data_IF_793350789957
#
_entry.id   IF_793350789957
#
_cell.length_a   1.000
_cell.length_b   1.000
_cell.length_c   1.000
_cell.angle_alpha   90.00
_cell.angle_beta   90.00
_cell.angle_gamma   90.00
#
_symmetry.space_group_name_H-M   'P 1'
#
loop_
_entity.id
_entity.type
_entity.pdbx_description
1 polymer ?
#
# COMPACT_ATOMS: atom_id res chain seq x y z
N UNK A 1 -26.19 -17.12 12.67
CA UNK A 1 -25.99 -18.12 13.63
C UNK A 1 -24.69 -18.02 14.09
N UNK A 2 -24.69 -17.74 15.88
CA UNK A 2 -23.76 -17.88 16.04
C UNK A 2 -22.11 -18.85 15.83
N UNK A 3 -21.52 -17.45 15.48
CA UNK A 3 -19.81 -18.44 15.65
C UNK A 3 -19.32 -18.82 16.76
N UNK A 4 -17.82 -19.86 16.79
CA UNK A 4 -17.62 -20.29 17.95
C UNK A 4 -16.46 -19.27 18.77
N UNK A 5 -16.94 -19.37 20.29
CA UNK A 5 -16.44 -18.69 21.11
C UNK A 5 -15.55 -18.83 21.87
N UNK A 6 -13.74 -18.93 21.22
CA UNK A 6 -12.82 -18.93 22.12
C UNK A 6 -12.90 -18.38 23.81
N UNK A 7 -13.30 -19.32 24.43
CA UNK A 7 -13.65 -19.24 26.16
C UNK A 7 -12.17 -19.34 26.80
N UNK A 8 -10.63 -18.38 26.85
CA UNK A 8 -9.94 -18.52 27.70
C UNK A 8 -10.59 -18.22 29.40
N UNK A 9 -10.85 -19.14 29.93
CA UNK A 9 -10.86 -19.03 31.15
C UNK A 9 -9.70 -18.28 31.89
N UNK A 10 -9.97 -16.79 32.28
CA UNK A 10 -8.91 -16.84 33.70
C UNK A 10 -9.62 -15.98 34.80
N UNK A 11 -9.35 -17.32 36.03
CA UNK A 11 -9.86 -17.06 37.14
C UNK A 11 -8.88 -16.61 37.55
N UNK A 12 -9.59 -14.79 38.44
CA UNK A 12 -8.57 -14.32 39.30
C UNK A 12 -9.68 -12.83 39.86
N UNK A 13 -10.27 -13.36 40.97
CA UNK A 13 -10.94 -12.58 42.07
C UNK A 13 -10.05 -11.64 43.00
N UNK A 14 -10.53 -10.68 42.48
CA UNK A 14 -9.95 -9.77 44.07
C UNK A 14 -10.81 -8.48 43.88
N UNK A 15 -11.93 -8.05 44.11
CA UNK A 15 -12.38 -7.11 45.99
C UNK A 15 -11.37 -5.47 45.17
N UNK A 16 -12.50 -4.96 45.87
CA UNK A 16 -12.45 -3.29 45.64
C UNK A 16 -12.26 -3.06 47.13
N UNK A 17 -11.78 -1.82 46.87
CA UNK A 17 -12.33 -0.85 47.55
C UNK A 17 -11.33 0.71 47.67
N UNK A 18 -12.25 2.09 47.27
CA UNK A 18 -11.52 3.24 48.30
C UNK A 18 -10.77 4.16 47.24
N UNK A 19 -11.40 4.85 46.68
CA UNK A 19 -11.08 6.14 45.92
C UNK A 19 -11.46 7.40 47.30
N UNK A 20 -10.12 7.50 47.77
CA UNK A 20 -9.61 9.00 48.46
C UNK A 20 -8.51 9.75 48.89
N UNK A 21 -7.99 10.68 47.50
CA UNK A 21 -6.88 11.38 47.75
C UNK A 21 -7.14 11.78 49.31
N UNK A 22 -5.67 12.49 49.66
CA UNK A 22 -5.39 13.78 50.13
C UNK A 22 -3.78 13.92 49.26
N UNK A 23 -3.72 15.35 49.13
CA UNK A 23 -2.75 15.98 49.04
C UNK A 23 -1.11 15.50 49.77
N UNK A 24 -0.26 15.90 49.59
CA UNK A 24 0.42 16.65 50.78
C UNK A 24 2.33 16.42 50.07
N UNK A 25 2.41 18.12 49.87
CA UNK A 25 3.90 18.23 49.18
C UNK A 25 5.10 17.96 50.59
N UNK A 26 6.44 17.58 50.19
CA UNK A 26 7.71 18.65 50.68
C UNK A 26 8.62 17.95 50.54
N UNK A 27 9.42 18.32 49.36
CA UNK A 27 11.26 18.15 50.22
C UNK A 27 12.05 17.25 50.52
N UNK A 28 13.39 16.59 49.88
CA UNK A 28 14.65 17.47 50.09
C UNK A 28 15.56 16.52 50.12
N UNK A 29 16.45 16.72 48.88
CA UNK A 29 17.75 16.78 49.12
C UNK A 29 18.68 15.41 48.64
N UNK A 30 19.22 14.63 47.69
CA UNK A 30 20.64 15.39 47.07
C UNK A 30 21.51 14.30 47.55
N UNK A 31 23.11 13.87 47.05
CA UNK A 31 23.45 13.63 45.76
C UNK A 31 24.29 12.84 45.68
N UNK A 32 24.42 12.30 45.00
CA UNK A 32 25.77 11.20 44.41
C UNK A 32 26.37 11.43 43.02
N UNK A 33 27.42 11.53 43.03
CA UNK A 33 28.64 11.41 42.31
C UNK A 33 28.78 11.12 40.91
N UNK A 34 29.22 11.50 39.90
CA UNK A 34 30.32 10.75 38.63
C UNK A 34 31.20 9.42 38.52
N UNK A 35 31.55 9.17 37.92
CA UNK A 35 31.87 9.57 36.41
C UNK A 35 32.60 8.67 35.08
N UNK A 36 31.96 9.63 34.16
CA UNK A 36 32.76 9.67 32.86
C UNK A 36 33.17 8.13 32.42
N UNK A 37 33.08 7.53 31.55
CA UNK A 37 33.79 6.59 30.74
C UNK A 37 33.66 7.39 29.04
N UNK A 38 34.91 8.13 28.61
CA UNK A 38 35.03 9.03 27.55
C UNK A 38 35.31 7.70 26.42
N UNK A 39 34.86 7.13 25.64
CA UNK A 39 35.45 6.53 24.53
C UNK A 39 35.54 7.30 23.27
N UNK A 40 36.49 8.05 22.74
CA UNK A 40 37.10 8.24 21.41
C UNK A 40 37.26 7.48 20.83
N UNK A 41 36.87 6.91 20.16
CA UNK A 41 37.41 5.66 19.04
C UNK A 41 37.49 7.01 17.70
N UNK A 42 38.73 6.29 17.17
CA UNK A 42 39.00 7.61 16.04
C UNK A 42 38.51 7.23 14.69
N UNK A 43 37.76 7.65 13.76
CA UNK A 43 37.34 7.16 12.63
C UNK A 43 39.00 7.02 11.44
N UNK A 44 38.53 5.92 10.79
CA UNK A 44 39.28 5.69 9.29
C UNK A 44 38.21 6.58 7.95
N UNK A 45 38.33 7.30 7.89
CA UNK A 45 38.71 7.74 6.53
C UNK A 45 39.08 6.73 5.64
N UNK A 46 38.25 6.47 4.88
CA UNK A 46 38.75 5.61 3.34
C UNK A 46 37.43 5.67 2.37
N UNK A 47 37.89 6.79 1.73
CA UNK A 47 36.71 7.12 0.47
C UNK A 47 37.50 6.38 -0.85
N UNK A 48 36.46 5.41 -1.02
CA UNK A 48 36.17 4.77 -2.54
C UNK A 48 35.61 5.80 -3.12
N UNK A 49 36.66 6.00 -3.97
CA UNK A 49 36.61 6.83 -5.48
C UNK A 49 35.58 6.16 -6.43
N UNK A 50 34.63 6.91 -6.49
CA UNK A 50 33.40 6.84 -7.64
C UNK A 50 34.37 6.65 -9.10
N UNK A 51 33.27 5.12 -9.53
CA UNK A 51 33.52 5.06 -10.75
C UNK A 51 32.90 5.86 -11.70
N UNK A 52 33.44 6.60 -12.42
CA UNK A 52 32.93 7.62 -14.06
C UNK A 52 32.03 7.61 -14.24
N UNK A 53 31.18 8.24 -14.46
CA UNK A 53 29.46 8.29 -14.75
C UNK A 53 30.06 7.53 -16.50
N UNK A 54 29.32 6.67 -16.82
CA UNK A 54 28.80 6.55 -18.62
C UNK A 54 28.09 8.07 -19.00
N UNK A 55 29.45 8.53 -20.02
CA UNK A 55 29.03 9.14 -20.91
C UNK A 55 27.90 8.48 -21.44
N UNK A 56 26.56 9.81 -21.16
CA UNK A 56 25.39 9.40 -22.21
C UNK A 56 25.61 9.78 -23.76
N UNK A 57 26.34 8.54 -24.52
CA UNK A 57 26.58 8.59 -26.43
C UNK A 57 24.94 8.78 -26.61
N UNK A 58 24.58 10.04 -27.09
CA UNK A 58 23.63 10.01 -28.10
C UNK A 58 23.52 9.19 -29.11
N UNK A 59 22.76 8.23 -28.99
CA UNK A 59 22.80 6.97 -30.07
C UNK A 59 22.48 7.62 -31.56
N UNK A 60 23.71 6.99 -32.67
CA UNK A 60 23.85 7.54 -33.95
C UNK A 60 22.61 7.25 -34.69
N UNK A 61 22.43 8.10 -35.67
CA UNK A 61 20.80 8.30 -36.35
C UNK A 61 20.98 6.81 -37.26
N UNK A 62 20.21 5.79 -37.04
CA UNK A 62 20.03 4.59 -37.72
C UNK A 62 19.86 4.88 -39.27
N UNK A 63 21.34 4.24 -39.91
CA UNK A 63 20.84 4.50 -41.11
C UNK A 63 19.46 3.84 -42.01
N UNK A 64 19.06 4.63 -43.00
CA UNK A 64 17.84 4.43 -43.65
C UNK A 64 18.49 3.33 -45.05
N UNK A 65 17.88 2.39 -44.00
CA UNK A 65 17.89 1.43 -45.68
C UNK A 65 17.03 0.40 -45.36
N UNK A 66 15.54 0.48 -45.17
CA UNK A 66 14.81 -0.60 -45.34
C UNK A 66 14.15 -0.08 -46.96
N UNK A 67 14.42 -0.50 -48.14
CA UNK A 67 13.42 0.20 -49.17
C UNK A 67 12.91 -0.84 -49.34
N UNK A 68 11.86 -0.75 -49.87
CA UNK A 68 10.51 -1.62 -50.50
C UNK A 68 10.52 -2.76 -50.85
N UNK A 69 9.44 -3.78 -50.11
CA UNK A 69 8.56 -4.40 -50.45
C UNK A 69 7.63 -4.68 -50.25
N UNK A 70 6.74 -3.41 -50.24
CA UNK A 70 4.80 -3.82 -50.01
C UNK A 70 4.38 -3.46 -51.22
N UNK A 71 4.02 -4.40 -51.79
CA UNK A 71 3.07 -3.79 -53.45
C UNK A 71 1.76 -4.05 -52.76
N UNK A 72 0.85 -3.06 -52.89
CA UNK A 72 -0.89 -3.11 -53.22
C UNK A 72 -1.68 -3.39 -52.01
N UNK A 73 -1.36 -2.56 -51.20
CA UNK A 73 -2.51 -1.90 -50.26
C UNK A 73 -2.80 -0.79 -50.05
N UNK A 74 -3.95 0.05 -50.79
CA UNK A 74 -4.64 1.12 -51.32
C UNK A 74 -4.76 1.78 -49.85
N UNK A 75 -3.99 2.94 -49.47
CA UNK A 75 -3.98 3.15 -47.80
C UNK A 75 -3.76 4.91 -47.57
N UNK A 76 -4.76 5.20 -49.02
CA UNK A 76 -5.50 6.57 -49.21
C UNK A 76 -6.17 7.25 -48.36
N UNK A 77 -7.54 6.24 -47.93
CA UNK A 77 -8.20 6.77 -47.03
C UNK A 77 -9.02 6.45 -45.87
N UNK A 78 -7.65 5.96 -45.17
CA UNK A 78 -8.15 5.34 -43.66
C UNK A 78 -7.26 6.39 -42.63
N UNK A 79 -6.48 6.93 -42.72
CA UNK A 79 -5.50 7.63 -41.66
C UNK A 79 -5.87 8.49 -41.14
N UNK A 80 -6.74 9.82 -42.08
CA UNK A 80 -7.22 10.62 -40.99
C UNK A 80 -8.04 10.49 -40.08
N UNK A 81 -9.21 9.29 -40.15
CA UNK A 81 -10.05 8.96 -38.84
C UNK A 81 -9.68 8.19 -37.95
N UNK A 82 -8.45 7.65 -37.74
CA UNK A 82 -7.28 7.21 -36.49
C UNK A 82 -6.42 8.31 -36.27
N UNK A 83 -6.47 9.10 -36.98
CA UNK A 83 -5.90 10.17 -36.16
C UNK A 83 -6.32 11.46 -35.22
N UNK A 84 -7.78 11.75 -35.60
CA UNK A 84 -8.73 12.01 -35.01
C UNK A 84 -9.43 11.90 -33.96
N UNK A 85 -9.82 10.50 -33.83
CA UNK A 85 -9.93 9.58 -32.89
C UNK A 85 -8.77 9.48 -31.59
N UNK A 86 -7.77 10.04 -31.80
CA UNK A 86 -6.80 9.69 -30.83
C UNK A 86 -6.41 11.03 -30.12
N UNK A 87 -6.87 11.99 -31.34
CA UNK A 87 -6.72 13.62 -30.64
C UNK A 87 -8.21 14.08 -29.70
N UNK A 88 -9.10 13.21 -29.54
CA UNK A 88 -10.69 13.80 -29.08
C UNK A 88 -10.23 12.78 -28.17
N UNK A 89 -9.36 11.50 -27.61
CA UNK A 89 -9.46 11.39 -26.95
C UNK A 89 -9.08 11.94 -25.09
N UNK A 90 -9.81 12.01 -24.08
CA UNK A 90 -9.55 12.64 -22.70
C UNK A 90 -8.17 11.78 -22.30
N UNK A 91 -7.40 12.77 -21.38
CA UNK A 91 -5.74 12.11 -21.61
C UNK A 91 -6.28 11.22 -20.41
N UNK A 92 -5.01 10.08 -20.17
CA UNK A 92 -6.05 8.93 -19.04
C UNK A 92 -5.37 9.12 -18.19
N UNK A 93 -4.20 10.17 -18.07
CA UNK A 93 -3.38 10.72 -16.72
C UNK A 93 -3.70 12.28 -17.03
N UNK A 94 -4.04 12.93 -15.58
CA UNK A 94 -4.06 14.96 -15.44
C UNK A 94 -3.16 14.64 -14.13
N UNK A 95 -2.88 15.69 -14.49
CA UNK A 95 -2.12 16.48 -13.44
C UNK A 95 -2.44 17.43 -13.07
N UNK A 96 -3.14 17.93 -12.12
CA UNK A 96 -3.37 19.22 -11.22
C UNK A 96 -2.83 19.62 -10.49
N UNK A 97 -1.20 19.72 -10.90
CA UNK A 97 -0.05 20.37 -10.47
C UNK A 97 0.32 20.29 -9.12
N UNK A 98 0.14 18.93 -8.58
CA UNK A 98 0.19 17.96 -7.07
C UNK A 98 0.93 16.30 -7.80
N UNK A 99 1.11 16.20 -8.82
CA UNK A 99 1.32 14.70 -9.37
C UNK A 99 0.41 14.40 -10.36
N UNK A 100 0.60 13.27 -10.83
CA UNK A 100 -0.41 12.88 -12.15
C UNK A 100 -1.27 12.11 -11.54
N UNK A 101 -1.93 12.01 -11.74
CA UNK A 101 -3.72 11.32 -11.40
C UNK A 101 -4.25 10.41 -12.69
N UNK A 102 -4.18 8.85 -12.20
CA UNK A 102 -4.95 8.04 -13.36
C UNK A 102 -6.11 8.05 -13.17
N UNK A 103 -6.66 8.55 -14.28
CA UNK A 103 -8.28 8.59 -14.99
C UNK A 103 -9.00 7.95 -15.42
N UNK A 104 -8.32 6.64 -16.04
CA UNK A 104 -8.59 5.41 -16.78
C UNK A 104 -7.50 4.36 -16.09
N UNK A 105 -7.68 3.78 -15.27
CA UNK A 105 -6.75 2.01 -14.67
C UNK A 105 -6.63 1.23 -15.83
N UNK A 106 -7.33 0.95 -16.75
CA UNK A 106 -6.96 0.18 -18.03
C UNK A 106 -6.09 0.35 -18.82
N UNK A 107 -6.92 1.58 -19.59
CA UNK A 107 -5.99 2.49 -20.27
C UNK A 107 -4.64 2.85 -20.01
N UNK A 108 -4.47 3.32 -18.51
CA UNK A 108 -3.05 3.11 -17.67
C UNK A 108 -1.82 1.68 -18.07
N UNK A 109 -2.64 0.63 -17.74
CA UNK A 109 -2.76 -0.48 -17.80
C UNK A 109 -1.43 -1.23 -19.08
N UNK A 110 -2.32 -0.94 -19.99
CA UNK A 110 -1.61 -1.15 -21.36
C UNK A 110 -0.83 0.27 -21.96
N UNK A 111 -0.25 1.30 -21.02
CA UNK A 111 0.37 2.14 -21.64
C UNK A 111 1.95 2.11 -21.11
N UNK A 112 2.78 2.89 -22.14
CA UNK A 112 4.01 2.38 -21.73
C UNK A 112 4.22 3.51 -19.88
N UNK A 113 3.72 4.01 -19.91
CA UNK A 113 3.52 4.75 -18.02
C UNK A 113 3.25 3.89 -16.83
N UNK A 114 3.07 2.50 -17.58
CA UNK A 114 3.21 1.70 -16.16
C UNK A 114 4.26 0.72 -16.52
N UNK A 115 4.45 0.64 -15.23
CA UNK A 115 5.80 -0.33 -15.33
C UNK A 115 5.51 -1.95 -14.93
N UNK A 116 6.30 -2.47 -15.58
CA UNK A 116 6.39 -3.89 -15.72
C UNK A 116 6.75 -4.47 -14.54
N UNK A 117 5.74 -5.49 -14.07
CA UNK A 117 5.58 -6.45 -12.90
C UNK A 117 6.85 -6.70 -12.32
N UNK A 118 7.02 -6.72 -10.88
CA UNK A 118 9.12 -7.08 -10.68
C UNK A 118 8.70 -8.64 -9.85
N UNK A 119 9.68 -9.58 -11.11
CA UNK A 119 8.95 -10.88 -11.48
C UNK A 119 10.67 -11.21 -10.62
N UNK A 120 11.34 -10.46 -10.33
CA UNK A 120 12.59 -10.74 -9.40
C UNK A 120 11.99 -10.88 -7.80
N UNK A 121 11.06 -10.37 -7.52
CA UNK A 121 10.24 -10.48 -6.31
C UNK A 121 9.04 -11.50 -6.31
N UNK A 122 9.62 -12.73 -5.16
CA UNK A 122 8.42 -13.74 -5.21
C UNK A 122 7.11 -13.36 -4.91
N UNK A 123 6.80 -12.40 -3.84
CA UNK A 123 5.47 -11.75 -3.79
C UNK A 123 4.86 -10.95 -4.99
N UNK A 124 5.79 -10.46 -5.51
CA UNK A 124 4.97 -9.45 -6.62
C UNK A 124 4.64 -10.25 -8.05
N UNK A 125 5.61 -11.42 -8.11
CA UNK A 125 5.29 -12.19 -8.83
C UNK A 125 3.85 -13.02 -8.69
N UNK A 126 3.72 -13.49 -7.57
CA UNK A 126 2.58 -13.97 -7.03
C UNK A 126 1.55 -13.24 -7.43
N UNK A 127 1.85 -12.15 -7.01
CA UNK A 127 0.39 -11.03 -7.54
C UNK A 127 0.46 -10.70 -8.81
N UNK A 128 1.20 -10.54 -9.98
CA UNK A 128 1.09 -10.39 -11.27
C UNK A 128 0.58 -11.50 -11.94
N UNK A 129 0.13 -12.52 -11.47
CA UNK A 129 -0.80 -13.21 -12.07
C UNK A 129 -2.53 -13.03 -12.04
N UNK A 130 -2.76 -13.31 -13.88
CA UNK A 130 -4.39 -12.71 -14.01
C UNK A 130 -5.01 -13.37 -12.83
N UNK A 131 -5.21 -14.52 -13.09
CA UNK A 131 -5.69 -14.95 -12.00
C UNK A 131 -6.11 -14.15 -10.20
N UNK A 132 -5.03 -14.03 -9.61
CA UNK A 132 -5.51 -12.96 -9.03
C UNK A 132 -6.24 -11.42 -8.96
N UNK A 133 -5.82 -10.80 -10.15
CA UNK A 133 -6.75 -9.98 -11.09
C UNK A 133 -7.82 -10.37 -10.91
N UNK A 134 -8.20 -11.23 -11.28
CA UNK A 134 -9.81 -11.75 -11.26
C UNK A 134 -10.59 -12.20 -10.16
N UNK A 135 -9.79 -12.51 -8.96
CA UNK A 135 -10.26 -12.94 -7.58
C UNK A 135 -10.36 -11.66 -7.25
N UNK A 136 -9.77 -10.53 -7.29
CA UNK A 136 -9.87 -9.41 -6.67
C UNK A 136 -11.37 -8.44 -7.55
N UNK A 137 -11.76 -8.59 -8.47
CA UNK A 137 -12.92 -8.08 -9.22
C UNK A 137 -13.65 -8.92 -8.56
N UNK A 138 -13.84 -10.11 -7.74
CA UNK A 138 -15.07 -10.68 -7.56
C UNK A 138 -15.40 -10.03 -6.65
N UNK A 139 -14.63 -9.31 -5.32
CA UNK A 139 -14.72 -8.97 -3.95
C UNK A 139 -14.37 -7.38 -4.58
N UNK A 140 -14.07 -6.60 -5.27
CA UNK A 140 -13.52 -5.16 -5.14
C UNK A 140 -14.31 -4.48 -6.74
N UNK A 141 -14.42 -3.17 -7.15
CA UNK A 141 -14.69 -2.71 -7.82
C UNK A 141 -13.59 -2.95 -8.91
N UNK A 142 -13.78 -2.85 -10.31
CA UNK A 142 -13.09 -3.57 -11.10
C UNK A 142 -11.88 -2.08 -11.26
N UNK A 143 -11.81 -0.89 -10.90
CA UNK A 143 -10.97 0.01 -11.00
C UNK A 143 -10.06 -0.30 -9.61
N UNK A 144 -10.29 -0.72 -8.89
CA UNK A 144 -9.65 -0.71 -7.25
C UNK A 144 -9.09 -1.86 -7.22
N UNK A 145 -9.94 -2.90 -8.18
CA UNK A 145 -9.47 -4.32 -7.86
C UNK A 145 -7.67 -4.11 -9.16
N UNK A 146 -7.53 -3.02 -10.17
CA UNK A 146 -6.90 -3.07 -10.74
C UNK A 146 -5.62 -2.19 -10.40
N UNK A 147 -6.09 -1.38 -9.66
CA UNK A 147 -5.17 -0.59 -8.80
C UNK A 147 -4.36 -1.27 -7.83
N UNK A 148 -5.08 -2.07 -7.13
CA UNK A 148 -4.46 -3.27 -6.00
C UNK A 148 -3.26 -4.13 -6.98
N UNK A 149 -4.20 -4.61 -7.90
CA UNK A 149 -3.01 -5.91 -8.64
C UNK A 149 -2.35 -4.97 -8.67
N UNK A 150 -1.98 -3.90 -9.39
CA UNK A 150 -0.65 -2.93 -10.19
C UNK A 150 -0.18 -2.83 -8.93
N UNK A 151 -0.40 -1.83 -7.68
CA UNK A 151 0.46 -1.85 -6.67
C UNK A 151 1.09 -3.16 -5.73
N UNK A 152 0.60 -4.53 -5.78
CA UNK A 152 1.21 -5.15 -4.96
C UNK A 152 2.10 -5.97 -5.97
N UNK A 153 1.93 -6.08 -7.25
CA UNK A 153 2.56 -6.47 -8.68
C UNK A 153 3.95 -6.18 -9.17
N UNK A 154 3.81 -4.94 -8.14
CA UNK A 154 5.39 -3.79 -8.52
C UNK A 154 6.37 -3.36 -7.01
N UNK A 155 7.47 -3.44 -7.43
CA UNK A 155 8.53 -3.25 -6.63
C UNK A 155 7.76 -2.03 -5.89
N UNK A 156 7.80 -0.83 -6.74
CA UNK A 156 7.88 0.60 -6.53
C UNK A 156 6.92 1.84 -6.62
N UNK A 157 6.56 1.16 -8.01
CA UNK A 157 5.49 2.55 -8.38
C UNK A 157 4.37 1.88 -7.82
N UNK A 158 3.49 2.81 -8.09
CA UNK A 158 1.70 2.86 -7.04
C UNK A 158 1.08 3.86 -7.82
N UNK A 159 -0.27 3.38 -7.47
CA UNK A 159 -1.44 4.39 -7.63
C UNK A 159 -1.98 4.55 -6.60
N UNK A 160 -2.35 5.57 -6.08
CA UNK A 160 -3.19 5.70 -4.79
C UNK A 160 -4.44 5.48 -4.86
N UNK A 161 -5.41 4.37 -4.50
CA UNK A 161 -6.93 3.79 -4.70
C UNK A 161 -7.77 5.15 -4.38
N UNK A 162 -7.04 6.25 -3.36
CA UNK A 162 -8.32 6.99 -2.80
C UNK A 162 -8.20 8.74 -3.95
N UNK A 163 -6.98 8.58 -4.00
CA UNK A 163 -6.75 10.03 -5.15
C UNK A 163 -6.35 10.00 -6.57
N UNK A 164 -6.20 8.44 -7.07
CA UNK A 164 -5.42 7.97 -7.96
C UNK A 164 -4.06 8.50 -8.49
N UNK A 165 -3.78 8.79 -7.83
CA UNK A 165 -1.90 9.66 -7.76
C UNK A 165 -1.01 8.73 -8.07
N UNK A 166 -0.42 8.88 -9.17
CA UNK A 166 0.65 7.97 -9.71
C UNK A 166 2.20 8.34 -8.64
N UNK A 167 2.59 7.54 -7.35
CA UNK A 167 3.79 7.85 -7.12
C UNK A 167 4.82 6.29 -6.66
N UNK A 168 6.33 7.05 -5.84
CA UNK A 168 7.03 5.54 -5.86
C UNK A 168 6.74 5.49 -4.31
N UNK A 169 7.40 4.33 -3.92
CA UNK A 169 7.37 3.95 -2.35
C UNK A 169 8.85 4.82 -1.90
N UNK A 170 7.89 5.42 -0.94
CA UNK A 170 8.98 6.78 -0.24
C UNK A 170 9.06 8.22 -0.87
N UNK A 171 7.80 8.50 -1.90
CA UNK A 171 7.39 9.33 -2.22
C UNK A 171 6.98 10.13 -0.97
N UNK A 172 7.05 11.49 -0.54
CA UNK A 172 6.55 12.20 0.46
C UNK A 172 5.33 13.49 -0.58
N UNK A 173 4.41 13.44 0.18
CA UNK A 173 2.99 14.43 -0.30
C UNK A 173 3.70 15.75 0.64
N UNK A 174 3.83 16.71 -0.51
CA UNK A 174 3.82 18.39 0.22
C UNK A 174 2.82 18.22 0.80
N UNK A 175 3.07 18.61 2.26
CA UNK A 175 1.81 19.09 3.42
C UNK A 175 1.42 20.39 2.93
N UNK A 176 0.01 20.07 2.62
CA UNK A 176 -0.81 21.09 1.98
C UNK A 176 -1.25 22.12 3.36
N UNK A 177 -0.98 20.99 4.50
CA UNK A 177 -1.40 22.10 6.38
C UNK A 177 -0.56 23.26 6.46
N UNK A 178 0.49 22.63 5.92
CA UNK A 178 1.71 23.28 6.61
C UNK A 178 2.71 24.10 5.48
N UNK A 179 2.28 25.24 5.38
CA UNK A 179 3.01 25.97 4.10
C UNK A 179 4.57 26.24 4.83
N UNK A 180 4.73 26.15 6.29
CA UNK A 180 5.84 26.88 6.31
C UNK A 180 7.01 26.14 6.75
N UNK A 181 6.20 24.54 6.54
CA UNK A 181 7.30 23.35 7.08
C UNK A 181 8.51 23.64 5.76
N UNK A 182 8.89 24.42 5.41
CA UNK A 182 10.31 23.83 4.25
C UNK A 182 11.75 23.54 5.16
N UNK A 183 11.67 22.29 5.41
CA UNK A 183 12.99 21.65 6.00
C UNK A 183 12.46 20.46 5.94
N UNK A 184 13.28 19.31 5.21
CA UNK A 184 14.52 18.10 5.30
C UNK A 184 13.95 17.41 6.63
N UNK A 185 12.55 17.09 6.92
CA UNK A 185 12.27 16.18 8.24
C UNK A 185 11.79 14.61 7.25
N UNK A 186 12.55 13.74 7.50
CA UNK A 186 12.67 12.51 7.08
C UNK A 186 11.68 11.58 7.18
N UNK A 187 10.36 11.28 6.18
CA UNK A 187 9.44 10.60 5.91
C UNK A 187 9.44 9.85 7.01
N UNK A 188 7.97 10.01 7.66
CA UNK A 188 7.67 9.12 8.70
C UNK A 188 7.78 7.70 8.48
N UNK A 189 8.41 6.75 9.28
CA UNK A 189 8.30 5.12 8.66
C UNK A 189 7.43 4.76 8.44
N UNK A 190 6.05 5.24 9.45
CA UNK A 190 4.92 4.98 9.37
C UNK A 190 3.80 5.32 7.96
N UNK A 191 4.65 6.19 7.07
CA UNK A 191 4.08 6.63 5.62
C UNK A 191 4.35 5.69 4.82
N UNK A 192 5.94 5.21 5.04
CA UNK A 192 6.24 3.94 4.07
C UNK A 192 5.71 3.01 4.52
N UNK A 193 5.53 2.79 5.51
CA UNK A 193 4.99 1.26 5.86
C UNK A 193 3.63 1.15 5.26
N UNK A 194 2.53 2.50 5.78
CA UNK A 194 1.09 2.41 4.85
C UNK A 194 1.26 2.52 3.69
N UNK A 195 2.33 2.96 3.04
CA UNK A 195 1.96 2.92 1.47
C UNK A 195 2.65 1.63 0.55
N UNK A 196 3.54 0.68 1.87
CA UNK A 196 3.77 -0.92 1.05
C UNK A 196 2.25 -1.45 1.48
N UNK A 197 1.78 -1.36 2.62
CA UNK A 197 0.40 -2.16 2.80
C UNK A 197 -0.82 -1.83 1.94
N UNK A 198 -1.24 -0.55 1.94
CA UNK A 198 -2.45 -0.24 1.10
C UNK A 198 -2.13 0.11 0.16
N UNK A 199 -1.04 1.20 -0.54
CA UNK A 199 -0.86 1.67 -1.60
C UNK A 199 -1.40 2.96 -1.38
N UNK A 200 -1.46 3.85 -0.15
CA UNK A 200 -1.98 4.87 0.01
C UNK A 200 -0.56 5.84 0.09
N UNK A 201 -1.08 6.84 -0.77
CA UNK A 201 0.45 7.90 -0.96
C UNK A 201 0.40 8.65 -0.03
N UNK A 202 -0.64 9.00 1.14
CA UNK A 202 -0.43 10.34 2.52
C UNK A 202 -1.39 9.84 3.63
N UNK A 203 -0.70 9.90 4.61
CA UNK A 203 -2.16 10.30 5.85
C UNK A 203 -3.82 11.08 5.25
N UNK A 204 -3.34 12.21 4.35
CA UNK A 204 -5.21 12.43 4.43
C UNK A 204 -5.68 11.23 3.47
N UNK A 205 -5.23 10.54 2.54
CA UNK A 205 -5.65 9.58 1.53
C UNK A 205 -5.98 8.68 2.33
N UNK A 206 -5.11 8.60 3.56
CA UNK A 206 -5.72 7.48 4.47
C UNK A 206 -6.88 7.76 5.32
N UNK A 207 -7.19 8.89 5.81
CA UNK A 207 -8.06 9.18 6.79
C UNK A 207 -9.24 9.15 5.78
N UNK A 208 -9.13 9.67 4.34
CA UNK A 208 -10.46 9.61 3.89
C UNK A 208 -10.61 7.78 3.91
N UNK A 209 -9.28 7.16 3.19
CA UNK A 209 -10.13 5.68 3.22
C UNK A 209 -10.53 5.01 4.26
N UNK A 210 -10.30 5.47 5.79
CA UNK A 210 -10.46 4.83 7.14
C UNK A 210 -11.71 5.43 7.36
N UNK A 211 -12.42 6.45 6.81
CA UNK A 211 -13.62 7.39 7.08
C UNK A 211 -15.10 6.79 7.67
N UNK A 212 -15.08 5.23 7.44
CA UNK A 212 -15.69 4.41 7.84
C UNK A 212 -15.48 3.91 9.90
N UNK A 213 -14.36 4.37 10.22
CA UNK A 213 -13.91 3.98 11.22
C UNK A 213 -12.97 4.60 12.04
N UNK A 214 -13.52 6.05 12.28
CA UNK A 214 -13.22 6.94 12.84
C UNK A 214 -11.76 6.84 14.07
N UNK A 215 -12.18 5.43 14.94
CA UNK A 215 -11.80 5.54 15.99
C UNK A 215 -10.49 4.38 15.80
N UNK A 216 -10.33 3.93 14.93
CA UNK A 216 -8.93 2.90 14.35
C UNK A 216 -7.78 3.86 13.47
N UNK A 217 -8.35 4.94 12.81
CA UNK A 217 -7.28 5.30 12.22
C UNK A 217 -6.06 5.47 12.90
N UNK A 218 -5.87 6.03 14.13
CA UNK A 218 -4.94 5.97 14.50
C UNK A 218 -3.81 4.56 14.63
N UNK A 219 -4.51 4.03 15.75
CA UNK A 219 -4.35 2.57 15.75
C UNK A 219 -3.77 1.74 14.57
N UNK A 220 -4.86 1.92 12.93
CA UNK A 220 -4.17 1.18 12.30
C UNK A 220 -3.32 1.47 11.56
N UNK A 221 -2.77 2.94 11.25
CA UNK A 221 -2.16 3.51 10.73
C UNK A 221 -0.53 2.85 10.37
N UNK A 222 -0.06 2.50 9.42
CA UNK A 222 1.55 1.79 9.48
C UNK A 222 1.73 0.07 9.94
N UNK A 223 0.00 -0.31 10.44
CA UNK A 223 0.39 -1.42 10.67
C UNK A 223 -0.83 -2.67 10.06
N UNK A 224 0.16 -4.11 10.29
CA UNK A 224 -0.46 -4.64 9.72
C UNK A 224 -1.70 -5.46 10.31
N UNK A 225 -2.33 -7.11 10.06
CA UNK A 225 -3.51 -7.30 10.98
C UNK A 225 -2.71 -7.74 12.47
N UNK A 226 -1.84 -8.06 12.54
CA UNK A 226 -0.97 -9.18 13.17
C UNK A 226 -0.67 -8.19 14.38
N UNK A 227 -0.42 -7.11 13.93
CA UNK A 227 0.72 -5.68 14.79
C UNK A 227 -0.53 -4.65 15.43
N UNK A 228 -1.88 -5.55 15.01
CA UNK A 228 -2.73 -4.25 15.64
C UNK A 228 -3.69 -5.09 17.22
N UNK A 229 -4.01 -4.12 18.30
CA UNK A 229 -4.81 -4.98 19.28
C UNK A 229 -6.03 -5.48 18.55
N UNK A 230 -6.62 -6.51 19.29
CA UNK A 230 -7.93 -7.01 18.82
C UNK A 230 -8.67 -5.99 18.40
N UNK A 231 -9.15 -5.41 20.15
CA UNK A 231 -9.97 -4.01 19.89
C UNK A 231 -10.29 -3.35 18.43
N UNK A 232 -9.13 -3.08 18.26
CA UNK A 232 -8.43 -2.27 16.96
C UNK A 232 -9.45 -3.17 15.50
N UNK A 233 -8.42 -4.36 15.73
CA UNK A 233 -9.22 -4.87 14.44
C UNK A 233 -10.41 -5.52 14.46
N UNK A 234 -11.13 -5.76 15.76
CA UNK A 234 -13.07 -5.66 15.77
C UNK A 234 -13.43 -4.85 15.16
N UNK A 235 -12.58 -3.74 15.60
CA UNK A 235 -13.89 -2.35 15.03
C UNK A 235 -13.65 -2.01 13.44
N UNK A 236 -12.16 -2.30 13.06
CA UNK A 236 -11.83 -2.40 11.59
C UNK A 236 -12.89 -3.31 10.59
N UNK A 237 -13.12 -4.63 11.39
CA UNK A 237 -13.76 -5.48 10.74
C UNK A 237 -15.43 -5.47 11.04
N UNK A 238 -15.98 -4.22 11.67
CA UNK A 238 -17.23 -4.16 12.10
C UNK A 238 -18.43 -4.11 10.78
N UNK A 239 -19.23 -4.62 10.75
CA UNK A 239 -20.08 -4.04 9.76
C UNK A 239 -20.27 -2.73 9.99
N UNK A 240 -19.99 -2.00 8.48
CA UNK A 240 -20.58 -0.73 8.53
C UNK A 240 -22.26 -0.62 8.31
N UNK A 241 -22.59 -0.21 9.57
CA UNK A 241 -24.24 0.14 9.33
C UNK A 241 -24.17 1.80 9.00
N UNK A 242 -25.41 1.42 7.52
CA UNK A 242 -25.95 2.83 7.06
C UNK A 242 -26.04 2.48 5.29
N UNK A 243 -26.87 2.48 4.90
CA UNK A 243 -26.89 3.36 3.63
C UNK A 243 -26.78 4.76 3.19
N UNK A 244 -26.07 5.12 4.10
CA UNK A 244 -25.57 6.45 4.00
C UNK A 244 -24.08 6.71 3.87
N UNK A 245 -23.11 5.62 4.04
CA UNK A 245 -22.07 5.74 2.85
C UNK A 245 -21.78 5.56 1.18
N UNK A 246 -20.66 6.68 0.91
CA UNK A 246 -21.01 6.54 -0.48
C UNK A 246 -20.16 5.02 -0.53
N UNK A 247 -20.38 4.40 -1.69
CA UNK A 247 -20.24 3.10 -2.22
C UNK A 247 -18.28 3.27 -2.65
N UNK A 248 -17.64 4.66 -2.69
CA UNK A 248 -16.06 5.01 -2.65
C UNK A 248 -15.77 4.76 -1.42
N UNK A 249 -16.25 5.44 -0.29
CA UNK A 249 -15.77 5.21 1.37
C UNK A 249 -15.89 3.49 1.65
N UNK A 250 -17.03 3.03 1.43
CA UNK A 250 -17.13 1.41 1.38
C UNK A 250 -15.98 0.72 0.77
N UNK A 251 -15.65 0.75 -0.30
CA UNK A 251 -14.90 0.28 -1.01
C UNK A 251 -13.07 0.55 -0.75
N UNK A 252 -12.78 1.74 -0.07
CA UNK A 252 -11.85 1.97 0.59
C UNK A 252 -11.21 1.09 1.94
N UNK A 253 -12.83 1.37 2.78
CA UNK A 253 -12.83 0.84 3.84
C UNK A 253 -12.24 -0.76 3.67
N UNK A 254 -13.04 -1.08 2.74
CA UNK A 254 -12.50 -2.93 2.20
C UNK A 254 -11.36 -2.92 1.85
N UNK A 255 -10.73 -2.21 1.00
CA UNK A 255 -9.37 -2.20 0.49
C UNK A 255 -8.36 -2.10 1.98
N UNK A 256 -8.68 -1.19 2.70
CA UNK A 256 -7.61 -0.97 3.80
C UNK A 256 -7.84 -2.36 4.68
N UNK A 257 -8.79 -2.98 5.22
CA UNK A 257 -9.41 -4.69 5.49
C UNK A 257 -8.26 -5.38 4.89
N UNK A 258 -8.68 -5.41 3.49
CA UNK A 258 -8.07 -6.82 3.01
C UNK A 258 -6.35 -6.30 2.75
N UNK A 259 -6.10 -5.28 2.86
CA UNK A 259 -4.32 -5.18 2.38
C UNK A 259 -3.52 -5.19 3.94
N UNK A 260 -4.64 -5.37 4.91
CA UNK A 260 -3.39 -5.91 6.21
C UNK A 260 -3.88 -7.23 6.53
N UNK A 261 -4.10 -8.20 5.59
CA UNK A 261 -3.65 -9.35 5.67
C UNK A 261 -3.45 -10.06 4.37
N UNK A 262 -1.58 -11.05 4.70
CA UNK A 262 -1.01 -10.97 3.91
C UNK A 262 -0.94 -11.60 2.26
N UNK A 263 -2.26 -12.34 2.80
CA UNK A 263 -2.80 -12.91 1.34
C UNK A 263 -3.98 -12.02 0.86
N UNK A 264 -4.16 -10.73 1.40
CA UNK A 264 -5.20 -9.51 1.13
C UNK A 264 -6.89 -10.20 1.60
N UNK A 265 -6.18 -11.42 2.56
CA UNK A 265 -7.21 -12.47 2.37
C UNK A 265 -8.55 -12.87 1.91
N UNK A 266 -7.05 -13.14 0.53
CA UNK A 266 -8.26 -13.68 -0.44
C UNK A 266 -8.68 -15.25 -0.21
N UNK A 267 -7.62 -16.14 0.51
CA UNK A 267 -8.04 -17.74 1.06
C UNK A 267 -9.19 -17.29 1.54
N UNK A 268 -9.62 -16.49 2.59
CA UNK A 268 -11.32 -16.05 3.09
C UNK A 268 -12.13 -15.91 2.90
N UNK A 269 -12.09 -14.86 1.59
CA UNK A 269 -13.02 -14.38 0.45
C UNK A 269 -13.45 -14.98 -0.71
N UNK A 270 -12.39 -15.73 -0.98
CA UNK A 270 -12.74 -16.43 -2.65
C UNK A 270 -12.86 -17.87 -2.19
N UNK A 271 -12.91 -18.76 -0.86
CA UNK A 271 -13.18 -20.28 -0.43
C UNK A 271 -13.93 -19.56 1.13
N UNK A 272 -15.24 -21.19 0.58
CA UNK A 272 -15.96 -20.81 1.93
C UNK A 272 -15.21 -21.44 2.84
N UNK A 273 -15.81 -21.05 4.03
CA UNK A 273 -15.00 -20.97 5.70
C UNK A 273 -14.83 -23.19 5.71
N UNK A 274 -15.26 -23.59 5.09
CA UNK A 274 -15.07 -25.57 5.23
C UNK A 274 -14.06 -25.98 3.75
N UNK A 275 -13.79 -25.19 2.85
CA UNK A 275 -13.21 -25.20 2.22
C UNK A 275 -11.97 -24.77 2.27
N UNK A 276 -11.54 -23.56 3.08
CA UNK A 276 -10.48 -23.39 3.83
C UNK A 276 -9.85 -24.04 4.85
N UNK A 277 -10.77 -24.50 5.43
CA UNK A 277 -10.69 -25.27 6.58
C UNK A 277 -10.29 -26.61 6.15
N UNK A 278 -10.29 -27.09 5.14
CA UNK A 278 -9.92 -28.19 4.39
C UNK A 278 -8.59 -27.79 3.77
N UNK A 279 -8.04 -26.80 4.19
CA UNK A 279 -6.82 -26.60 3.16
C UNK A 279 -5.73 -26.61 4.54
N UNK A 280 -5.75 -25.64 5.48
CA UNK A 280 -5.50 -25.35 6.45
C UNK A 280 -4.75 -26.98 7.38
N UNK A 281 -5.68 -27.80 7.31
CA UNK A 281 -5.91 -29.08 7.94
C UNK A 281 -4.87 -30.30 6.85
N UNK A 282 -4.52 -29.94 5.50
CA UNK A 282 -3.69 -30.45 4.60
C UNK A 282 -2.21 -30.31 4.84
N UNK A 283 -1.78 -28.68 5.21
CA UNK A 283 -0.90 -28.00 5.68
C UNK A 283 -0.21 -28.87 6.53
N UNK A 284 -1.17 -28.65 7.60
CA UNK A 284 -0.80 -29.46 9.16
C UNK A 284 -0.40 -31.34 8.78
N UNK A 285 -0.83 -31.86 8.17
CA UNK A 285 -0.82 -33.26 7.54
C UNK A 285 0.67 -33.23 7.01
N UNK A 286 0.86 -32.34 6.01
CA UNK A 286 2.60 -32.63 5.08
C UNK A 286 3.44 -32.33 6.30
N UNK A 287 3.20 -31.55 7.43
CA UNK A 287 4.40 -31.09 8.20
C UNK A 287 4.66 -32.58 9.46
N UNK A 288 3.74 -33.12 9.37
CA UNK A 288 3.74 -34.44 10.43
C UNK A 288 4.10 -35.39 9.57
N UNK A 289 3.95 -35.51 8.68
CA UNK A 289 4.85 -36.58 7.66
C UNK A 289 5.65 -36.49 7.35
N UNK A 290 6.50 -35.23 7.35
CA UNK A 290 7.93 -34.72 6.83
C UNK A 290 9.14 -34.64 8.73
N UNK A 291 8.37 -35.30 9.55
CA UNK A 291 9.01 -35.45 10.89
C UNK A 291 9.33 -36.85 11.27
#
# INVERSE_FOLDING_TARGET
MPGPSNSRKNKGKSRGKGSKRPSGNLARQAPVDQPAAVHKHPSPSSTPSLPSSPSLRTPSPLDKEIVNSFEGFSLEAHIPQKVEQVMFQPPFIHDPGNGPRVRDARIFMSSFFAKPAALDDPLCAEFAQEEVRQMLSTVLPEETALILWYNKSRAESRICPACQRLYRLGDHLPDLIDEESTEDKPPSPQLLREQKISGLCSPVCFIMASFNFPSVIKSAWGRMGDEMDDTTWDLLNDPVDGDTTSDTSRTLGMLVRMTRLHDLGLAQLCFDAEEASMLEMADEQLEVESS
#
